data_IF_939621765561
#
_entry.id   IF_939621765561
#
_cell.length_a   1.000
_cell.length_b   1.000
_cell.length_c   1.000
_cell.angle_alpha   90.00
_cell.angle_beta   90.00
_cell.angle_gamma   90.00
#
_symmetry.space_group_name_H-M   'P 1'
#
loop_
_entity.id
_entity.type
_entity.pdbx_description
1 polymer ?
#
# COMPACT_ATOMS: atom_id res chain seq x y z
N UNK A 1 28.74 -16.26 -32.74
CA UNK A 1 27.08 -16.28 -32.99
C UNK A 1 26.84 -16.67 -31.72
N UNK A 2 27.02 -18.02 -30.73
CA UNK A 2 26.15 -18.20 -29.84
C UNK A 2 25.97 -17.38 -28.62
N UNK A 3 27.48 -16.70 -28.20
CA UNK A 3 27.00 -15.80 -27.04
C UNK A 3 25.93 -14.88 -26.80
N UNK A 4 26.44 -14.26 -27.75
CA UNK A 4 25.18 -12.96 -28.04
C UNK A 4 23.56 -13.84 -28.29
N UNK A 5 23.87 -14.78 -28.74
CA UNK A 5 21.94 -15.56 -28.53
C UNK A 5 21.97 -15.70 -27.07
N UNK A 6 22.83 -16.29 -26.47
CA UNK A 6 22.77 -16.69 -25.15
C UNK A 6 22.34 -15.01 -24.08
N UNK A 7 22.63 -13.91 -24.51
CA UNK A 7 22.81 -12.77 -23.41
C UNK A 7 21.68 -12.26 -23.85
N UNK A 8 20.99 -12.46 -25.20
CA UNK A 8 20.02 -12.09 -25.84
C UNK A 8 18.45 -13.22 -24.53
N UNK A 9 18.52 -14.46 -24.64
CA UNK A 9 17.42 -15.41 -23.93
C UNK A 9 17.58 -15.02 -23.00
N UNK A 10 18.67 -14.56 -21.69
CA UNK A 10 18.75 -14.13 -20.62
C UNK A 10 17.72 -13.03 -20.41
N UNK A 11 18.49 -11.64 -21.39
CA UNK A 11 17.25 -10.40 -20.96
C UNK A 11 15.87 -10.69 -21.41
N UNK A 12 15.75 -11.68 -22.13
CA UNK A 12 14.47 -11.50 -22.43
C UNK A 12 13.39 -12.60 -20.99
N UNK A 13 14.47 -13.56 -20.71
CA UNK A 13 13.60 -14.24 -19.57
C UNK A 13 13.75 -13.48 -18.04
N UNK A 14 14.80 -12.58 -18.16
CA UNK A 14 15.22 -11.12 -17.16
C UNK A 14 13.60 -10.78 -16.68
N UNK A 15 13.03 -9.93 -18.11
CA UNK A 15 11.62 -9.13 -18.25
C UNK A 15 10.58 -10.18 -17.82
N UNK A 16 10.28 -11.06 -18.06
CA UNK A 16 9.32 -12.02 -17.06
C UNK A 16 9.54 -12.06 -15.76
N UNK A 17 10.78 -11.76 -15.42
CA UNK A 17 10.48 -12.09 -14.28
C UNK A 17 10.71 -10.52 -13.38
N UNK A 18 10.86 -9.14 -13.79
CA UNK A 18 11.15 -8.35 -12.86
C UNK A 18 9.85 -7.80 -12.54
N UNK A 19 9.40 -7.66 -10.86
CA UNK A 19 8.26 -7.38 -10.60
C UNK A 19 8.38 -5.81 -10.59
N UNK A 20 7.40 -4.92 -11.38
CA UNK A 20 7.42 -3.52 -11.21
C UNK A 20 7.27 -3.14 -9.88
N UNK A 21 7.59 -2.62 -8.99
CA UNK A 21 7.01 -2.40 -7.70
C UNK A 21 7.29 -1.10 -8.09
N UNK A 22 5.81 -0.63 -8.31
CA UNK A 22 5.09 0.39 -8.35
C UNK A 22 4.86 1.09 -6.71
N UNK A 23 6.20 2.05 -6.23
CA UNK A 23 6.25 2.51 -4.96
C UNK A 23 4.80 3.67 -5.30
N UNK A 24 3.80 3.44 -4.77
CA UNK A 24 2.14 3.95 -4.53
C UNK A 24 2.27 5.59 -4.10
N UNK A 25 2.63 6.60 -4.84
CA UNK A 25 2.92 8.14 -4.56
C UNK A 25 1.69 8.40 -3.77
N UNK A 26 1.64 8.93 -2.43
CA UNK A 26 0.66 8.85 -1.71
C UNK A 26 0.95 10.20 -0.70
N UNK A 27 1.56 12.04 -1.64
CA UNK A 27 1.57 13.05 -0.40
C UNK A 27 0.27 13.00 0.67
N UNK A 28 0.52 13.20 1.51
CA UNK A 28 -0.32 13.65 3.07
C UNK A 28 0.40 14.56 3.89
N UNK A 29 -0.66 15.83 3.98
CA UNK A 29 -0.38 16.69 5.29
C UNK A 29 -0.12 15.72 6.49
N UNK A 30 0.55 16.22 6.96
CA UNK A 30 1.55 15.87 8.82
C UNK A 30 0.04 16.24 9.99
N UNK A 31 -1.05 16.95 9.64
CA UNK A 31 -2.20 16.90 10.75
C UNK A 31 -2.41 15.57 11.85
N UNK A 32 -2.59 15.65 11.96
CA UNK A 32 -2.89 14.37 13.36
C UNK A 32 -4.59 14.71 13.55
N UNK A 33 -4.64 13.37 13.08
CA UNK A 33 -6.44 13.51 13.12
C UNK A 33 -6.91 11.87 12.69
N UNK A 34 -5.84 10.96 13.92
CA UNK A 34 -6.12 9.66 13.50
C UNK A 34 -7.75 9.37 13.53
N UNK A 35 -7.67 8.03 12.75
CA UNK A 35 -8.52 6.99 12.55
C UNK A 35 -8.42 5.56 12.61
N UNK A 36 -9.28 4.70 12.78
CA UNK A 36 -9.03 3.22 13.34
C UNK A 36 -9.89 2.95 11.82
N UNK A 37 -8.97 1.84 10.99
CA UNK A 37 -9.24 0.50 10.18
C UNK A 37 -10.14 -0.18 10.96
N UNK A 38 -10.73 -0.82 9.86
CA UNK A 38 -11.47 -2.39 10.08
C UNK A 38 -10.13 -3.63 10.42
N UNK A 39 -8.95 -3.19 9.94
CA UNK A 39 -8.20 -3.99 9.78
C UNK A 39 -7.51 -4.17 11.78
N UNK A 40 -8.22 -3.09 12.40
CA UNK A 40 -7.43 -2.59 13.82
C UNK A 40 -6.29 -1.82 13.84
N UNK A 41 -5.79 -1.15 12.83
CA UNK A 41 -4.76 -0.46 12.49
C UNK A 41 -4.91 1.04 12.81
N UNK A 42 -4.48 1.88 13.85
CA UNK A 42 -4.61 3.35 13.60
C UNK A 42 -3.81 3.80 12.38
N UNK A 43 -4.28 4.96 11.95
CA UNK A 43 -4.02 5.51 10.90
C UNK A 43 -4.10 7.25 11.53
N UNK A 44 -2.73 7.81 11.42
CA UNK A 44 -2.16 9.60 11.88
C UNK A 44 -3.60 10.15 11.16
N UNK A 45 -3.99 9.98 9.92
CA UNK A 45 -4.97 10.83 9.73
C UNK A 45 -5.81 9.85 8.40
N UNK A 46 -6.96 10.76 7.81
CA UNK A 46 -7.49 9.86 7.02
C UNK A 46 -6.94 10.00 5.44
N UNK A 47 -6.03 11.10 5.33
CA UNK A 47 -5.37 11.04 4.23
C UNK A 47 -4.42 9.47 3.93
N UNK A 48 -3.67 8.81 4.80
CA UNK A 48 -3.03 8.00 5.10
C UNK A 48 -3.64 6.57 4.99
N UNK A 49 -4.90 6.85 6.09
CA UNK A 49 -5.66 5.85 5.56
C UNK A 49 -6.19 5.28 3.98
N UNK A 50 -6.60 6.17 3.59
CA UNK A 50 -6.78 6.27 2.36
C UNK A 50 -5.88 6.19 1.16
N UNK A 51 -4.65 6.25 1.34
CA UNK A 51 -3.22 5.57 0.71
C UNK A 51 -3.54 4.07 0.88
N UNK A 52 -3.63 3.86 2.18
CA UNK A 52 -3.66 2.34 2.41
C UNK A 52 -4.68 1.43 1.72
N UNK A 53 -5.97 2.51 1.82
CA UNK A 53 -7.14 1.85 1.54
C UNK A 53 -7.29 1.34 -0.19
N UNK A 54 -6.21 2.63 -1.13
CA UNK A 54 -5.78 2.06 -2.61
C UNK A 54 -5.33 0.94 -2.65
N UNK A 55 -4.24 0.63 -2.29
CA UNK A 55 -3.52 -1.06 -2.44
C UNK A 55 -4.46 -2.00 -1.64
N UNK A 56 -4.68 -1.89 -0.51
CA UNK A 56 -6.15 -2.80 -0.57
C UNK A 56 -6.84 -3.42 -1.36
N UNK A 57 -7.23 -2.01 -2.56
CA UNK A 57 -8.19 -2.22 -3.39
C UNK A 57 -7.76 -2.69 -5.02
N UNK A 58 -6.31 -2.39 -5.05
CA UNK A 58 -5.91 -3.37 -6.12
C UNK A 58 -5.78 -4.61 -5.73
N UNK A 59 -5.48 -5.51 -4.61
CA UNK A 59 -5.36 -6.45 -4.53
C UNK A 59 -6.57 -7.31 -4.00
N UNK A 60 -7.91 -6.88 -4.36
CA UNK A 60 -9.33 -7.21 -4.03
C UNK A 60 -10.03 -7.37 -2.84
N UNK A 61 -9.14 -6.49 -1.74
CA UNK A 61 -9.64 -6.28 -0.57
C UNK A 61 -10.44 -5.14 0.20
N UNK A 62 -10.97 -5.12 0.84
CA UNK A 62 -11.28 -4.43 1.43
C UNK A 62 -10.83 -3.32 2.81
N UNK A 63 -10.93 -2.71 2.93
CA UNK A 63 -10.38 -1.73 4.31
C UNK A 63 -11.26 -0.87 4.27
N UNK A 64 -12.49 -0.63 5.60
CA UNK A 64 -13.06 0.76 5.85
C UNK A 64 -12.39 1.57 7.36
N UNK A 65 -13.34 2.37 7.46
CA UNK A 65 -12.92 2.97 8.40
C UNK A 65 -14.15 2.77 9.62
N UNK A 66 -13.36 1.96 10.86
CA UNK A 66 -14.37 1.49 11.91
C UNK A 66 -14.80 2.77 13.20
N UNK A 67 -13.98 3.54 12.98
CA UNK A 67 -14.10 5.05 14.21
C UNK A 67 -12.72 5.78 13.82
N UNK A 68 -13.30 6.97 14.14
CA UNK A 68 -12.30 8.17 14.74
C UNK A 68 -11.85 7.88 15.92
N UNK A 69 -10.75 8.10 15.59
CA UNK A 69 -9.08 7.99 16.63
C UNK A 69 -8.69 6.45 16.72
N UNK A 70 -7.38 6.38 17.61
CA UNK A 70 -6.82 5.42 17.84
C UNK A 70 -7.43 4.43 17.93
N UNK A 71 -7.37 2.72 17.34
CA UNK A 71 -8.38 1.45 17.68
C UNK A 71 -8.24 1.71 18.77
N UNK A 72 -6.91 1.68 19.97
CA UNK A 72 -6.76 1.39 21.04
C UNK A 72 -7.66 2.44 22.19
N UNK A 73 -8.20 3.94 21.96
CA UNK A 73 -8.64 4.57 22.62
C UNK A 73 -10.07 4.27 23.21
N UNK A 74 -9.39 3.49 24.40
CA UNK A 74 -11.22 3.58 25.07
C UNK A 74 -11.93 4.76 24.95
N UNK A 75 -13.23 4.47 24.98
CA UNK A 75 -14.65 5.38 24.73
C UNK A 75 -14.21 6.28 26.12
N UNK A 76 -13.38 6.99 26.42
CA UNK A 76 -13.92 7.73 27.54
C UNK A 76 -14.96 8.10 27.42
N UNK A 77 -16.37 7.76 28.26
CA UNK A 77 -17.53 8.74 27.93
C UNK A 77 -17.84 9.16 29.64
#
# INVERSE_FOLDING_TARGET
>A
MNFLAMMALLGLLAMLFVPSSEASYCPCNLRKAEVCGTNGVTYQNRCVFECTQREYRKLGRNLNIRKLGSCSAIRFT
#
